data_IF_917466733638
#
_entry.id   IF_917466733638
#
_cell.length_a   1.000
_cell.length_b   1.000
_cell.length_c   1.000
_cell.angle_alpha   90.00
_cell.angle_beta   90.00
_cell.angle_gamma   90.00
#
_symmetry.space_group_name_H-M   'P 1'
#
loop_
_entity.id
_entity.type
_entity.pdbx_description
1 polymer ?
#
# COMPACT_ATOMS: atom_id res chain seq x y z
N UNK A 1 -22.96 66.26 -12.81
CA UNK A 1 -21.17 65.97 -11.70
C UNK A 1 -22.00 64.80 -10.67
N UNK A 2 -23.34 64.40 -10.78
CA UNK A 2 -24.09 63.72 -9.59
C UNK A 2 -23.51 62.34 -10.25
N UNK A 3 -24.11 62.15 -11.36
CA UNK A 3 -23.79 60.68 -12.07
C UNK A 3 -22.41 60.24 -11.81
N UNK A 4 -21.37 60.92 -12.21
CA UNK A 4 -19.82 60.87 -12.36
C UNK A 4 -19.43 59.41 -10.88
N UNK A 5 -19.51 60.34 -9.93
CA UNK A 5 -19.47 60.41 -8.70
C UNK A 5 -20.21 59.01 -8.24
N UNK A 6 -21.33 58.87 -8.28
CA UNK A 6 -21.90 57.27 -8.29
C UNK A 6 -21.30 56.57 -9.07
N UNK A 7 -20.84 56.09 -10.42
CA UNK A 7 -20.07 55.37 -11.36
C UNK A 7 -19.11 54.92 -10.69
N UNK A 8 -18.09 55.68 -9.79
CA UNK A 8 -16.51 55.77 -9.45
C UNK A 8 -16.63 54.82 -7.87
N UNK A 9 -18.09 54.97 -6.94
CA UNK A 9 -18.39 54.29 -5.65
C UNK A 9 -18.52 53.44 -6.03
N UNK A 10 -19.11 52.80 -7.44
CA UNK A 10 -19.78 51.31 -7.73
C UNK A 10 -18.53 50.31 -8.13
N UNK A 11 -17.95 51.24 -8.71
CA UNK A 11 -16.63 50.39 -9.20
C UNK A 11 -15.56 50.20 -8.22
N UNK A 12 -15.46 50.98 -7.58
CA UNK A 12 -14.49 50.79 -6.22
C UNK A 12 -15.28 49.53 -5.09
N UNK A 13 -15.81 49.52 -5.05
CA UNK A 13 -16.87 48.72 -4.45
C UNK A 13 -16.67 47.17 -5.21
N UNK A 14 -17.08 46.88 -6.44
CA UNK A 14 -16.45 45.90 -7.19
C UNK A 14 -14.97 45.32 -7.34
N UNK A 15 -14.19 46.40 -7.13
CA UNK A 15 -12.98 46.03 -7.17
C UNK A 15 -12.09 45.11 -5.94
N UNK A 16 -13.11 46.33 -4.61
CA UNK A 16 -12.48 45.25 -3.52
C UNK A 16 -13.50 43.97 -3.00
N UNK A 17 -14.56 44.00 -3.40
CA UNK A 17 -14.76 42.42 -3.84
C UNK A 17 -14.06 41.41 -4.45
N UNK A 18 -13.75 41.94 -5.47
CA UNK A 18 -12.87 40.90 -6.44
C UNK A 18 -11.47 40.78 -5.70
N UNK A 19 -11.06 41.52 -5.22
CA UNK A 19 -9.44 41.30 -4.55
C UNK A 19 -10.10 39.71 -3.19
N UNK A 20 -10.41 40.73 -2.20
CA UNK A 20 -11.42 39.50 -1.22
C UNK A 20 -11.78 38.19 -1.91
N UNK A 21 -12.39 38.14 -3.21
CA UNK A 21 -12.43 36.83 -3.81
C UNK A 21 -11.16 36.22 -4.09
N UNK A 22 -10.31 36.74 -4.24
CA UNK A 22 -8.96 36.40 -5.02
C UNK A 22 -8.06 35.89 -3.79
N UNK A 23 -7.79 36.54 -3.21
CA UNK A 23 -7.79 36.13 -1.92
C UNK A 23 -7.67 35.06 -1.06
N UNK A 24 -9.28 34.69 -1.10
CA UNK A 24 -10.11 33.35 -0.40
C UNK A 24 -9.58 32.26 -1.15
N UNK A 25 -9.20 32.43 -2.71
CA UNK A 25 -9.40 31.14 -3.91
C UNK A 25 -7.54 31.19 -3.44
N UNK A 26 -6.48 32.02 -3.52
CA UNK A 26 -5.37 31.63 -2.85
C UNK A 26 -5.18 30.89 -1.72
N UNK A 27 -5.94 31.34 -0.72
CA UNK A 27 -5.54 31.13 0.85
C UNK A 27 -6.38 29.44 1.04
N UNK A 28 -7.14 29.23 -0.11
CA UNK A 28 -7.91 27.71 -0.41
C UNK A 28 -6.99 27.24 -1.04
N UNK A 29 -6.44 27.49 -2.16
CA UNK A 29 -5.53 26.60 -2.94
C UNK A 29 -4.10 26.50 -2.14
N UNK A 30 -3.38 27.22 -1.65
CA UNK A 30 -2.38 27.19 -0.73
C UNK A 30 -2.70 26.38 0.26
N UNK A 31 -4.07 26.17 0.97
CA UNK A 31 -3.96 25.31 2.21
C UNK A 31 -4.27 23.73 1.41
N UNK A 32 -4.73 23.30 0.13
CA UNK A 32 -5.35 22.15 -0.54
C UNK A 32 -3.70 21.73 -0.79
N UNK A 33 -2.63 22.48 -1.45
CA UNK A 33 -1.09 22.14 -1.75
C UNK A 33 -0.74 21.91 -0.89
N UNK A 34 -0.64 22.61 0.58
CA UNK A 34 0.02 22.05 1.97
C UNK A 34 -0.68 20.86 2.38
N UNK A 35 -1.40 20.34 2.31
CA UNK A 35 -2.31 19.33 2.49
C UNK A 35 -2.02 18.19 1.79
N UNK A 36 -1.70 18.19 0.47
CA UNK A 36 -1.16 17.65 -0.46
C UNK A 36 0.40 16.99 -0.40
N UNK A 37 0.78 18.55 -0.04
CA UNK A 37 2.48 18.05 -0.16
C UNK A 37 3.04 17.27 1.14
N UNK A 38 2.15 17.78 2.26
CA UNK A 38 2.25 16.95 3.72
C UNK A 38 1.44 15.57 3.96
N UNK A 39 0.09 15.15 3.08
CA UNK A 39 0.21 13.81 2.76
C UNK A 39 1.35 13.27 1.93
N UNK A 40 2.11 13.47 0.97
CA UNK A 40 2.96 13.37 -0.13
C UNK A 40 4.28 12.95 0.75
N UNK A 41 4.78 13.55 2.02
CA UNK A 41 5.77 13.27 2.96
C UNK A 41 5.53 12.19 3.70
N UNK A 42 4.16 11.66 4.06
CA UNK A 42 3.81 10.91 4.53
C UNK A 42 3.41 9.46 3.65
N UNK A 43 3.42 9.38 2.85
CA UNK A 43 3.93 8.23 1.79
C UNK A 43 4.71 7.21 2.35
N UNK A 44 4.33 5.74 2.75
CA UNK A 44 5.15 5.02 2.85
C UNK A 44 5.89 4.30 1.53
N UNK A 45 7.68 4.25 1.66
CA UNK A 45 8.67 3.79 0.75
C UNK A 45 7.70 2.73 0.49
N UNK A 46 7.37 2.30 -1.16
CA UNK A 46 7.60 1.32 -1.72
C UNK A 46 8.70 0.10 -1.84
N UNK A 47 8.26 -0.90 -1.63
CA UNK A 47 9.07 -1.94 -2.21
C UNK A 47 9.05 -2.58 -3.42
N UNK A 48 7.74 -2.96 -3.92
CA UNK A 48 7.66 -3.38 -4.64
C UNK A 48 5.79 -3.46 -5.02
N UNK A 49 5.93 -4.33 -6.34
CA UNK A 49 4.37 -5.03 -6.46
C UNK A 49 3.86 -6.22 -6.42
N UNK A 50 2.67 -6.97 -5.50
CA UNK A 50 2.82 -8.10 -5.38
C UNK A 50 1.36 -8.65 -6.31
N UNK A 51 1.11 -9.32 -6.92
CA UNK A 51 0.13 -10.05 -7.67
C UNK A 51 -0.08 -11.45 -7.79
N UNK A 52 -1.27 -11.51 -7.53
CA UNK A 52 -1.70 -13.05 -7.57
C UNK A 52 -2.74 -12.88 -8.12
N UNK A 53 -3.13 -13.20 -9.56
CA UNK A 53 -3.97 -13.38 -10.52
C UNK A 53 -5.24 -14.12 -9.54
N UNK A 54 -5.63 -14.90 -9.46
CA UNK A 54 -6.30 -16.63 -8.73
C UNK A 54 -7.26 -15.74 -7.76
N UNK A 55 -6.80 -14.54 -6.80
CA UNK A 55 -6.95 -14.27 -5.73
C UNK A 55 -7.55 -12.76 -5.78
N UNK A 56 -7.32 -12.18 -7.30
CA UNK A 56 -7.05 -11.14 -7.40
C UNK A 56 -6.63 -10.07 -6.78
N UNK A 57 -5.33 -9.86 -6.28
CA UNK A 57 -4.25 -9.65 -5.48
C UNK A 57 -3.36 -8.94 -6.30
N UNK A 58 -3.53 -7.61 -6.57
CA UNK A 58 -2.57 -6.68 -7.29
C UNK A 58 -2.39 -5.25 -6.63
N UNK A 59 -1.19 -4.99 -5.68
CA UNK A 59 -1.12 -4.14 -4.70
C UNK A 59 0.56 -3.82 -4.77
N UNK A 60 0.92 -2.20 -4.55
CA UNK A 60 1.77 -1.90 -4.10
C UNK A 60 2.24 -2.47 -2.47
N UNK A 61 3.27 -2.93 -1.97
CA UNK A 61 4.35 -3.45 -0.66
C UNK A 61 4.56 -2.46 -0.42
N UNK A 62 4.14 -2.02 0.79
CA UNK A 62 5.13 -0.58 1.37
C UNK A 62 6.58 -1.10 2.21
N UNK A 63 7.28 -0.99 2.34
CA UNK A 63 8.42 -0.28 3.70
C UNK A 63 7.51 -0.83 4.83
N UNK A 64 7.47 -1.59 5.76
CA UNK A 64 7.27 -1.99 7.18
C UNK A 64 5.94 -2.39 7.21
N UNK A 65 5.74 -2.84 8.59
CA UNK A 65 4.28 -3.65 8.44
C UNK A 65 3.88 -3.27 9.74
N UNK A 66 3.45 -1.81 10.21
CA UNK A 66 3.32 -1.29 11.40
C UNK A 66 1.42 -1.12 10.90
N UNK A 67 1.01 -1.02 12.15
CA UNK A 67 -1.00 -0.69 11.94
C UNK A 67 -0.88 0.44 11.19
N UNK A 68 0.08 1.50 11.17
CA UNK A 68 0.26 2.55 10.51
C UNK A 68 0.53 2.74 8.77
N UNK A 69 1.29 2.13 8.51
CA UNK A 69 1.96 1.82 7.50
C UNK A 69 0.69 0.67 6.34
N UNK A 70 -0.11 -0.22 7.31
CA UNK A 70 -0.12 -1.22 6.55
C UNK A 70 -2.12 -0.31 6.20
N UNK A 71 -2.34 0.78 6.50
CA UNK A 71 -3.08 1.83 6.26
C UNK A 71 -3.10 2.02 4.56
N UNK A 72 -1.92 1.55 4.22
CA UNK A 72 -1.61 2.08 2.78
C UNK A 72 -1.70 0.99 1.88
N UNK A 73 -1.34 -0.23 2.23
CA UNK A 73 -1.53 -1.44 1.63
C UNK A 73 -1.03 -2.31 2.38
N UNK A 74 -0.95 -3.62 1.66
CA UNK A 74 0.69 -4.79 2.24
C UNK A 74 1.62 -4.00 2.37
N UNK A 75 2.50 -4.64 3.58
CA UNK A 75 3.52 -4.65 4.17
C UNK A 75 4.46 -5.49 4.45
N UNK A 76 6.06 -4.75 4.00
CA UNK A 76 6.77 -5.81 4.09
C UNK A 76 6.99 -5.80 5.55
N UNK A 77 7.34 -7.04 6.00
CA UNK A 77 8.13 -7.83 7.62
C UNK A 77 9.05 -7.50 8.24
N UNK A 78 9.34 -5.97 8.64
CA UNK A 78 11.07 -5.99 8.94
C UNK A 78 12.16 -7.10 9.47
N UNK A 79 12.98 -7.26 9.59
CA UNK A 79 13.80 -8.41 9.45
C UNK A 79 13.48 -9.69 9.17
N UNK A 80 12.76 -9.63 8.24
CA UNK A 80 12.65 -10.90 7.19
C UNK A 80 13.68 -10.23 6.02
N UNK A 81 13.79 -11.59 5.26
CA UNK A 81 14.66 -11.65 4.26
C UNK A 81 14.09 -10.69 3.16
N UNK A 82 14.83 -10.07 2.23
CA UNK A 82 14.51 -9.24 1.29
C UNK A 82 14.31 -10.32 -0.10
N UNK A 83 13.52 -9.91 -1.38
CA UNK A 83 13.06 -11.19 -2.34
C UNK A 83 14.10 -11.30 -3.03
N UNK A 84 14.37 -13.19 -3.37
CA UNK A 84 15.90 -13.35 -3.74
C UNK A 84 17.26 -13.37 -3.49
N UNK A 85 16.90 -13.19 -1.94
CA UNK A 85 18.29 -13.04 -0.97
C UNK A 85 18.63 -14.49 -0.57
N UNK A 86 18.09 -15.24 -0.53
CA UNK A 86 18.10 -16.96 -0.09
C UNK A 86 17.62 -16.33 1.62
N UNK A 87 16.27 -16.30 1.55
CA UNK A 87 15.71 -16.25 2.69
C UNK A 87 14.04 -16.50 2.66
N UNK A 88 13.42 -15.62 3.80
CA UNK A 88 12.16 -15.63 3.75
C UNK A 88 11.24 -14.79 3.91
N UNK A 89 11.26 -13.47 2.46
CA UNK A 89 10.21 -12.50 2.06
C UNK A 89 9.30 -12.46 2.95
N UNK A 90 8.63 -11.73 3.62
CA UNK A 90 7.64 -11.79 4.34
C UNK A 90 6.67 -10.64 4.27
N UNK A 91 5.56 -10.51 4.01
CA UNK A 91 4.35 -9.54 3.63
C UNK A 91 3.02 -9.30 4.24
N UNK A 92 2.50 -8.99 5.35
CA UNK A 92 1.05 -9.00 5.94
C UNK A 92 0.52 -7.84 5.11
N UNK A 93 -0.82 -8.23 5.36
CA UNK A 93 -1.77 -7.11 4.62
C UNK A 93 -3.20 -7.72 5.39
N UNK A 94 -4.19 -6.58 5.67
CA UNK A 94 -5.43 -6.44 6.05
C UNK A 94 -6.39 -7.23 5.31
N UNK A 95 -7.10 -8.29 6.15
CA UNK A 95 -8.14 -8.79 5.58
C UNK A 95 -9.57 -8.13 5.15
N UNK A 96 -9.57 -7.36 5.76
CA UNK A 96 -10.85 -7.03 5.92
C UNK A 96 -11.11 -5.06 5.73
N UNK A 97 -10.53 -5.05 6.29
CA UNK A 97 -9.91 -3.24 6.39
C UNK A 97 -9.14 -2.24 5.28
N UNK A 98 -8.89 -1.30 5.16
CA UNK A 98 -8.12 -0.48 4.13
C UNK A 98 -8.19 -1.09 2.94
N UNK A 99 -8.98 -0.96 2.79
CA UNK A 99 -9.44 -1.75 0.91
C UNK A 99 -8.98 -3.09 1.21
N UNK A 100 -9.19 -4.01 1.98
CA UNK A 100 -8.59 -5.22 2.29
C UNK A 100 -8.16 -6.08 1.11
N UNK A 101 -6.57 -5.70 1.25
CA UNK A 101 -5.70 -6.02 0.07
C UNK A 101 -5.58 -7.27 0.00
N UNK A 102 -5.15 -8.62 1.19
CA UNK A 102 -5.35 -10.00 1.01
C UNK A 102 -6.85 -10.52 1.52
N UNK A 103 -7.89 -9.42 1.21
CA UNK A 103 -9.42 -10.07 1.41
C UNK A 103 -9.77 -11.83 0.71
N UNK A 104 -8.96 -11.92 -0.13
CA UNK A 104 -8.98 -13.23 -1.57
C UNK A 104 -7.94 -14.13 -0.54
N UNK A 105 -7.16 -13.55 0.24
CA UNK A 105 -5.88 -14.70 0.45
C UNK A 105 -6.26 -16.16 0.49
N UNK A 106 -7.76 -16.34 1.03
CA UNK A 106 -8.01 -17.84 0.93
C UNK A 106 -8.49 -18.63 -0.47
N UNK A 107 -8.06 -17.93 -1.46
CA UNK A 107 -8.79 -18.37 -2.77
C UNK A 107 -7.52 -19.18 -3.21
N UNK A 108 -6.25 -18.59 -2.70
CA UNK A 108 -4.81 -19.28 -2.99
C UNK A 108 -4.86 -20.34 -3.29
N UNK A 109 -4.23 -20.79 -3.99
CA UNK A 109 -3.91 -23.08 -3.69
C UNK A 109 -2.31 -23.42 -4.07
N UNK A 110 -2.03 -24.69 -3.13
CA UNK A 110 -0.89 -24.94 -3.24
C UNK A 110 -0.92 -25.09 -5.28
N UNK A 111 0.88 -24.76 -5.67
CA UNK A 111 0.75 -24.74 -7.09
C UNK A 111 0.59 -23.46 -8.13
N UNK A 112 -0.34 -22.96 -7.48
CA UNK A 112 -0.53 -21.32 -8.13
C UNK A 112 0.84 -20.16 -8.07
N UNK A 113 0.38 -19.59 -9.10
CA UNK A 113 1.81 -18.45 -8.89
C UNK A 113 1.41 -17.01 -8.39
N UNK A 114 2.78 -17.12 -8.07
CA UNK A 114 2.96 -15.63 -6.91
C UNK A 114 3.96 -14.56 -7.82
N UNK A 115 3.43 -13.65 -8.35
CA UNK A 115 4.32 -12.71 -9.52
C UNK A 115 4.87 -11.45 -8.35
N UNK A 116 5.91 -11.06 -7.66
CA UNK A 116 7.05 -9.84 -6.88
C UNK A 116 7.43 -9.33 -7.50
N UNK A 117 7.29 -7.64 -8.01
CA UNK A 117 8.00 -7.11 -9.17
C UNK A 117 8.54 -5.48 -8.27
N UNK A 118 9.97 -5.71 -8.87
CA UNK A 118 10.67 -4.44 -8.46
C UNK A 118 11.03 -3.58 -9.32
N UNK A 119 11.43 -2.29 -9.38
CA UNK A 119 12.11 -1.45 -10.54
C UNK A 119 12.96 -2.57 -11.46
N UNK A 120 13.88 -3.49 -11.16
CA UNK A 120 14.86 -4.21 -11.82
C UNK A 120 14.78 -5.80 -11.94
N UNK A 121 13.90 -6.28 -10.94
CA UNK A 121 13.76 -7.86 -10.85
C UNK A 121 11.90 -8.00 -11.09
N UNK A 122 11.71 -9.18 -11.11
CA UNK A 122 10.46 -9.77 -11.34
C UNK A 122 10.75 -11.32 -10.56
N UNK A 123 10.28 -11.72 -9.51
CA UNK A 123 10.26 -12.79 -8.67
C UNK A 123 8.99 -13.72 -9.04
N UNK A 124 9.01 -14.96 -9.52
CA UNK A 124 8.17 -16.15 -9.43
C UNK A 124 8.29 -16.77 -8.47
N UNK A 125 7.07 -16.75 -7.79
CA UNK A 125 7.43 -17.98 -6.71
C UNK A 125 6.05 -18.55 -7.16
N UNK A 126 5.81 -20.58 -6.85
CA UNK A 126 5.37 -21.60 -6.84
C UNK A 126 4.58 -21.33 -5.03
N UNK A 127 3.27 -20.99 -5.18
CA UNK A 127 2.98 -22.01 -4.25
C UNK A 127 3.07 -23.12 -3.46
N UNK A 128 3.40 -23.23 -2.59
CA UNK A 128 4.14 -24.81 -1.64
C UNK A 128 3.21 -25.29 -0.47
N UNK A 129 2.89 -24.08 0.29
CA UNK A 129 1.62 -24.15 1.41
C UNK A 129 0.72 -23.22 1.82
N UNK A 130 -0.40 -23.60 2.05
CA UNK A 130 -1.14 -22.65 2.44
C UNK A 130 -2.10 -23.24 3.91
N UNK A 131 -1.11 -22.58 4.90
CA UNK A 131 -2.28 -22.97 6.43
C UNK A 131 -2.74 -21.63 7.12
N UNK A 132 -3.54 -22.31 8.80
CA UNK A 132 -3.94 -21.41 9.01
C UNK A 132 -2.97 -21.53 10.82
N UNK A 133 -2.37 -20.66 11.23
CA UNK A 133 -1.43 -20.89 12.24
C UNK A 133 -2.27 -19.59 13.50
N UNK A 134 -2.09 -20.22 14.53
CA UNK A 134 -2.02 -18.98 15.61
C UNK A 134 -1.16 -17.77 15.53
N UNK A 135 -1.58 -16.71 15.90
CA UNK A 135 -1.01 -15.29 15.60
C UNK A 135 0.35 -15.02 16.52
N UNK A 136 0.82 -16.13 17.48
CA UNK A 136 1.88 -16.04 18.44
C UNK A 136 3.13 -17.18 17.78
N UNK A 137 3.19 -17.73 16.62
CA UNK A 137 3.07 -18.60 15.19
C UNK A 137 4.63 -18.11 14.32
N UNK A 138 5.53 -17.48 15.25
CA UNK A 138 6.66 -16.61 14.47
C UNK A 138 7.35 -17.58 13.64
N UNK A 139 7.11 -18.48 13.27
CA UNK A 139 8.33 -19.55 12.69
C UNK A 139 8.04 -19.11 11.62
N UNK A 140 6.83 -19.29 11.24
CA UNK A 140 6.29 -18.90 9.48
C UNK A 140 7.23 -17.93 8.83
N UNK A 141 8.09 -16.85 9.58
CA UNK A 141 8.80 -15.90 8.95
C UNK A 141 9.80 -15.86 9.50
N UNK A 142 10.67 -17.13 9.88
CA UNK A 142 11.94 -17.36 10.32
C UNK A 142 12.31 -17.98 8.64
N UNK A 143 13.79 -17.76 9.06
CA UNK A 143 14.83 -18.68 7.51
C UNK A 143 14.78 -20.00 7.57
N UNK A 144 14.35 -20.56 6.74
CA UNK A 144 14.62 -21.64 6.02
C UNK A 144 15.84 -22.30 5.34
N UNK A 145 16.83 -21.65 4.70
CA UNK A 145 17.92 -21.62 4.11
C UNK A 145 17.52 -21.61 2.73
N UNK A 146 16.32 -21.52 2.16
CA UNK A 146 15.57 -20.84 0.36
C UNK A 146 15.27 -20.01 0.51
N UNK A 147 15.06 -19.45 -0.84
CA UNK A 147 14.35 -18.69 -1.22
C UNK A 147 12.87 -19.03 -1.41
N UNK A 148 12.22 -18.04 -0.44
CA UNK A 148 10.46 -18.54 -0.13
C UNK A 148 10.07 -17.20 0.48
N UNK A 149 8.48 -16.57 -0.07
CA UNK A 149 7.65 -15.97 -0.14
C UNK A 149 6.57 -16.09 1.08
N UNK A 150 6.51 -15.33 1.92
CA UNK A 150 5.02 -15.39 3.37
C UNK A 150 4.21 -14.55 3.10
N UNK A 151 3.19 -14.83 3.01
CA UNK A 151 2.05 -13.79 2.89
C UNK A 151 1.10 -13.93 4.21
N UNK A 152 0.98 -13.14 5.22
CA UNK A 152 0.20 -13.48 6.18
C UNK A 152 -1.02 -12.33 6.78
N UNK A 153 -2.16 -12.75 6.70
CA UNK A 153 -3.68 -11.97 7.19
C UNK A 153 -4.22 -12.58 8.11
N UNK A 154 -5.45 -11.94 8.56
CA UNK A 154 -6.01 -12.25 9.84
C UNK A 154 -7.14 -13.30 9.34
N UNK A 155 -7.56 -14.18 10.20
CA UNK A 155 -8.43 -15.58 9.89
C UNK A 155 -8.99 -15.60 11.24
N UNK A 156 -10.59 -15.95 11.30
CA UNK A 156 -11.28 -15.51 9.58
C UNK A 156 -11.49 -14.20 9.77
N UNK A 157 -12.18 -13.83 8.55
CA UNK A 157 -12.84 -12.95 8.39
C UNK A 157 -13.31 -12.28 9.60
N UNK A 158 -12.77 -11.06 9.59
CA UNK A 158 -13.63 -9.84 11.05
C UNK A 158 -13.13 -10.30 12.04
N UNK A 159 -11.88 -11.60 11.86
CA UNK A 159 -11.39 -12.14 13.61
C UNK A 159 -10.06 -11.56 13.54
N UNK A 160 -9.05 -11.23 14.57
CA UNK A 160 -7.98 -11.62 14.41
C UNK A 160 -7.21 -12.81 15.55
N UNK A 161 -8.19 -13.72 15.56
CA UNK A 161 -7.86 -14.85 16.36
C UNK A 161 -6.64 -16.15 16.04
N UNK A 162 -7.05 -16.29 14.35
CA UNK A 162 -5.48 -17.15 13.93
C UNK A 162 -4.80 -16.15 12.44
N UNK A 163 -4.28 -16.87 11.91
CA UNK A 163 -3.79 -15.83 10.57
C UNK A 163 -3.71 -16.80 9.64
N UNK A 164 -3.68 -16.42 8.56
CA UNK A 164 -4.32 -17.38 7.07
C UNK A 164 -2.42 -16.65 6.95
N UNK A 165 -1.86 -18.06 6.23
CA UNK A 165 0.07 -18.48 5.42
C UNK A 165 -0.61 -18.63 4.37
N UNK A 166 0.10 -17.95 3.63
CA UNK A 166 0.16 -18.91 1.98
C UNK A 166 2.23 -18.50 2.50
N UNK A 167 2.51 -19.76 1.64
CA UNK A 167 4.09 -19.81 1.48
C UNK A 167 4.43 -20.01 -0.32
N UNK A 168 5.25 -19.63 -0.74
CA UNK A 168 5.29 -19.56 -2.16
C UNK A 168 7.23 -19.91 -2.02
N UNK A 169 7.53 -20.78 -3.20
CA UNK A 169 8.94 -21.08 -3.02
C UNK A 169 9.50 -20.33 -4.20
N UNK A 170 10.22 -19.98 -4.60
CA UNK A 170 10.92 -18.71 -6.00
C UNK A 170 11.70 -20.13 -6.99
N UNK A 171 10.93 -19.80 -7.74
CA UNK A 171 11.13 -20.53 -9.54
C UNK A 171 12.07 -19.86 -10.49
N UNK A 172 11.75 -18.62 -10.21
CA UNK A 172 12.45 -17.84 -11.45
C UNK A 172 12.50 -16.24 -10.95
N UNK A 173 13.96 -15.78 -11.50
CA UNK A 173 14.02 -14.06 -10.94
C UNK A 173 14.15 -13.49 -12.36
N UNK A 174 13.64 -13.02 -13.05
CA UNK A 174 13.66 -12.10 -14.28
C UNK A 174 14.30 -10.89 -13.99
N UNK A 175 15.61 -10.12 -14.53
CA UNK A 175 16.05 -9.24 -14.69
C UNK A 175 16.04 -7.91 -15.50
N UNK A 176 15.13 -6.86 -15.61
CA UNK A 176 15.14 -6.31 -16.55
C UNK A 176 16.43 -5.13 -16.84
N UNK A 177 16.58 -5.10 -18.06
CA UNK A 177 17.84 -4.38 -18.49
C UNK A 177 17.08 -2.82 -18.90
#
# INVERSE_FOLDING_TARGET
IRNQKMMTEQSLDNLEQTDEFQESIISIATKTLTNQAAKAEFLPDVVGRLTILSANINHYVVFGATNNKLEYGPGYILGTSLPGSGGNFAIAGHRTTYGAPFGNLDRVQVGETIIFQTNTNQYKYEVIEVKIVSPEDNYVLENYGDDRITLTTCHPKFSAKQRLVVIGQLEKVEVFG
#
